data_IF_732326120814
#
_entry.id   IF_732326120814
#
_cell.length_a   1.000
_cell.length_b   1.000
_cell.length_c   1.000
_cell.angle_alpha   90.00
_cell.angle_beta   90.00
_cell.angle_gamma   90.00
#
_symmetry.space_group_name_H-M   'P 1'
#
loop_
_entity.id
_entity.type
_entity.pdbx_description
1 polymer ?
#
# COMPACT_ATOMS: atom_id res chain seq x y z
N UNK A 1 30.71 1.51 6.13
CA UNK A 1 28.85 1.21 6.52
C UNK A 1 28.79 2.89 6.39
N UNK A 2 27.88 3.62 5.86
CA UNK A 2 27.12 5.11 6.02
C UNK A 2 26.50 5.24 7.41
N UNK A 3 26.23 5.68 8.69
CA UNK A 3 25.65 5.84 9.41
C UNK A 3 24.92 6.58 9.35
N UNK A 4 23.50 6.74 9.02
CA UNK A 4 23.18 7.83 8.62
C UNK A 4 22.82 8.60 10.10
N UNK A 5 22.64 10.22 10.49
CA UNK A 5 22.80 10.63 11.60
C UNK A 5 20.98 10.57 12.11
N UNK A 6 21.01 10.21 13.20
CA UNK A 6 19.68 9.63 13.59
C UNK A 6 18.53 11.16 13.84
N UNK A 7 18.93 12.22 13.47
CA UNK A 7 18.19 13.65 12.95
C UNK A 7 17.59 13.10 11.32
N UNK A 8 18.41 12.26 10.42
CA UNK A 8 18.11 12.38 9.07
C UNK A 8 17.15 11.45 9.16
N UNK A 9 16.93 10.38 9.72
CA UNK A 9 16.11 9.23 9.71
C UNK A 9 14.30 9.84 10.27
N UNK A 10 14.59 10.45 11.34
CA UNK A 10 13.41 11.38 11.76
C UNK A 10 13.02 12.20 10.63
N UNK A 11 13.51 13.37 9.92
CA UNK A 11 12.79 14.17 8.84
C UNK A 11 12.18 13.04 7.75
N UNK A 12 12.73 12.13 7.68
CA UNK A 12 12.51 11.21 6.76
C UNK A 12 11.14 10.59 6.98
N UNK A 13 11.10 10.00 8.12
CA UNK A 13 9.79 9.44 8.45
C UNK A 13 8.74 10.26 8.91
N UNK A 14 8.68 11.44 9.27
CA UNK A 14 8.15 12.70 8.72
C UNK A 14 7.57 13.15 7.59
N UNK A 15 8.45 12.87 7.21
CA UNK A 15 7.96 13.32 5.27
C UNK A 15 7.06 11.98 5.08
N UNK A 16 7.32 10.67 5.33
CA UNK A 16 6.49 9.63 4.81
C UNK A 16 5.48 9.35 5.57
N UNK A 17 5.24 10.43 6.57
CA UNK A 17 3.87 10.37 7.29
C UNK A 17 2.81 11.55 6.59
N UNK A 18 3.55 12.28 6.65
CA UNK A 18 2.83 13.38 5.81
C UNK A 18 2.47 13.20 4.32
N UNK A 19 3.14 12.36 3.22
CA UNK A 19 2.65 11.77 2.24
C UNK A 19 1.86 11.29 2.50
N UNK A 20 1.90 10.00 3.37
CA UNK A 20 0.38 9.16 3.73
C UNK A 20 -0.86 9.83 4.02
N UNK A 21 -0.86 10.94 4.70
CA UNK A 21 -1.43 12.04 5.40
C UNK A 21 -2.31 12.17 4.49
N UNK A 22 -1.17 12.60 3.10
CA UNK A 22 -2.01 13.23 2.09
C UNK A 22 -2.91 12.41 1.02
N UNK A 23 -2.25 11.30 0.72
CA UNK A 23 -3.06 9.75 -0.09
C UNK A 23 -4.22 9.73 0.79
N UNK A 24 -4.59 9.74 2.08
CA UNK A 24 -5.68 9.85 3.02
C UNK A 24 -6.80 10.94 2.52
N UNK A 25 -6.05 12.10 2.68
CA UNK A 25 -7.05 13.53 2.53
C UNK A 25 -7.49 13.38 0.81
N UNK A 26 -6.75 12.95 0.12
CA UNK A 26 -7.15 12.15 -1.65
C UNK A 26 -8.59 11.34 -1.28
N UNK A 27 -8.24 9.94 -0.65
CA UNK A 27 -9.21 9.46 -0.15
C UNK A 27 -10.50 9.64 0.21
N UNK A 28 -10.26 10.35 1.23
CA UNK A 28 -11.45 11.55 1.88
C UNK A 28 -12.14 11.83 1.08
N UNK A 29 -11.62 13.05 0.01
CA UNK A 29 -12.19 13.98 -0.58
C UNK A 29 -12.66 13.12 -1.82
N UNK A 30 -12.43 11.99 -2.48
CA UNK A 30 -13.00 11.08 -3.22
C UNK A 30 -14.18 9.92 -3.29
N UNK A 31 -14.26 10.28 -1.76
CA UNK A 31 -15.47 9.26 -1.26
C UNK A 31 -16.84 10.17 -1.27
N UNK A 32 -16.97 11.26 -2.02
CA UNK A 32 -18.03 11.57 -1.70
C UNK A 32 -18.48 12.54 -0.47
N UNK A 33 -18.11 11.89 0.85
CA UNK A 33 -18.28 12.59 2.10
C UNK A 33 -18.11 13.18 2.67
N UNK A 34 -19.03 13.90 3.23
CA UNK A 34 -18.50 14.82 3.79
C UNK A 34 -17.51 15.01 5.58
N UNK A 35 -16.33 15.98 5.41
CA UNK A 35 -15.42 15.52 6.71
C UNK A 35 -16.22 15.44 8.13
N UNK A 36 -17.53 16.14 7.92
CA UNK A 36 -18.35 15.80 9.56
C UNK A 36 -18.55 14.93 9.60
N UNK A 37 -19.19 14.00 8.30
CA UNK A 37 -19.58 12.34 8.73
C UNK A 37 -18.55 11.63 8.85
N UNK A 38 -17.46 11.59 8.04
CA UNK A 38 -16.39 10.63 8.53
C UNK A 38 -15.89 11.20 10.37
N UNK A 39 -15.91 12.22 10.28
CA UNK A 39 -15.02 12.29 11.48
C UNK A 39 -16.19 12.16 13.08
N UNK A 40 -17.76 12.20 12.28
CA UNK A 40 -18.94 11.54 13.63
C UNK A 40 -18.51 9.85 14.02
N UNK A 41 -18.08 9.16 12.64
CA UNK A 41 -18.43 7.57 12.31
C UNK A 41 -16.83 7.36 13.07
N UNK A 42 -15.53 8.58 12.86
CA UNK A 42 -14.17 7.81 13.43
C UNK A 42 -14.43 8.19 14.94
N UNK A 43 -15.46 8.36 15.34
CA UNK A 43 -15.55 9.14 17.20
C UNK A 43 -14.80 10.03 17.43
N UNK A 44 -14.51 10.87 16.41
CA UNK A 44 -13.35 12.04 16.54
C UNK A 44 -13.90 13.16 17.18
N UNK A 45 -13.85 13.92 17.97
CA UNK A 45 -13.93 15.21 17.97
C UNK A 45 -14.31 16.26 17.02
N UNK A 46 -14.65 17.32 17.10
CA UNK A 46 -15.11 18.33 15.86
C UNK A 46 -13.28 18.94 15.52
N UNK A 47 -13.54 18.85 13.99
CA UNK A 47 -11.63 19.22 13.35
C UNK A 47 -10.76 18.22 13.57
N UNK A 48 -11.10 16.93 14.51
CA UNK A 48 -9.76 16.26 14.55
C UNK A 48 -8.92 15.53 13.16
N UNK A 49 -10.19 14.95 12.50
CA UNK A 49 -9.71 13.91 11.15
C UNK A 49 -9.19 15.48 10.23
N UNK A 50 -9.61 16.67 10.50
CA UNK A 50 -8.85 17.94 9.40
C UNK A 50 -7.40 18.18 10.11
N UNK A 51 -7.16 18.31 11.61
CA UNK A 51 -6.56 17.84 12.46
C UNK A 51 -4.79 17.48 11.58
N UNK A 52 -5.45 16.37 11.71
CA UNK A 52 -4.56 14.66 11.14
C UNK A 52 -4.39 14.93 9.38
N UNK A 53 -5.36 15.21 8.84
CA UNK A 53 -5.01 15.44 7.18
C UNK A 53 -4.21 16.87 7.30
N UNK A 54 -3.96 17.78 7.84
CA UNK A 54 -3.01 18.98 7.96
C UNK A 54 -1.81 18.79 8.77
N UNK A 55 -1.67 17.99 9.55
CA UNK A 55 -0.43 17.39 10.21
C UNK A 55 -0.50 18.41 11.27
N UNK A 56 -1.22 19.31 11.55
CA UNK A 56 -1.23 19.59 13.11
C UNK A 56 -1.07 18.15 14.00
N UNK A 57 -2.02 17.57 13.75
CA UNK A 57 -1.68 16.16 14.71
C UNK A 57 -1.09 15.14 13.56
N UNK A 58 0.15 14.29 14.90
CA UNK A 58 0.69 13.70 14.01
C UNK A 58 0.24 12.30 13.71
N UNK A 59 0.28 11.73 12.65
CA UNK A 59 -0.17 11.06 11.94
C UNK A 59 0.47 9.54 12.87
N UNK A 60 -0.57 8.71 13.34
CA UNK A 60 -0.76 7.08 13.72
C UNK A 60 -1.01 6.28 13.14
N UNK A 61 -0.67 4.77 13.02
CA UNK A 61 -1.42 4.17 12.46
C UNK A 61 -3.29 3.80 12.86
N UNK A 62 -3.01 3.65 13.94
CA UNK A 62 -4.23 3.70 14.64
C UNK A 62 -5.44 4.91 13.43
N UNK A 63 -4.97 6.10 13.41
CA UNK A 63 -5.61 7.22 12.20
C UNK A 63 -5.97 6.66 11.02
N UNK A 64 -4.94 5.68 10.45
CA UNK A 64 -4.92 5.30 9.00
C UNK A 64 -6.00 3.81 9.08
N UNK A 65 -5.91 2.83 9.70
CA UNK A 65 -6.71 1.64 9.65
C UNK A 65 -8.09 2.16 9.98
N UNK A 66 -8.52 3.05 10.84
CA UNK A 66 -9.57 3.78 10.86
C UNK A 66 -10.56 4.41 10.10
N UNK A 67 -9.57 5.39 9.03
CA UNK A 67 -9.77 6.36 8.26
C UNK A 67 -10.74 4.70 6.69
N UNK A 68 -9.31 3.99 7.18
CA UNK A 68 -9.89 2.73 5.65
C UNK A 68 -11.13 2.47 6.40
N UNK A 69 -11.66 1.63 7.31
CA UNK A 69 -12.71 1.31 7.72
C UNK A 69 -13.87 1.80 7.53
N UNK A 70 -13.75 2.71 7.95
CA UNK A 70 -14.96 4.27 7.88
C UNK A 70 -14.51 4.76 6.27
N UNK A 71 -13.82 4.47 5.73
CA UNK A 71 -14.49 4.52 3.95
C UNK A 71 -14.16 3.24 3.34
N UNK A 72 -14.16 2.09 3.89
CA UNK A 72 -14.84 0.49 3.34
C UNK A 72 -13.64 -0.19 2.33
N UNK A 73 -12.26 0.94 2.95
CA UNK A 73 -10.96 0.06 2.27
C UNK A 73 -10.35 -0.53 3.14
N UNK A 74 -10.47 -1.76 2.30
CA UNK A 74 -9.05 -2.93 3.60
C UNK A 74 -7.77 -2.20 3.64
N UNK A 75 -7.24 -1.97 4.67
CA UNK A 75 -5.68 -1.74 4.95
C UNK A 75 -4.97 -2.24 4.09
N UNK A 76 -4.84 -3.33 3.71
CA UNK A 76 -4.28 -3.70 2.54
C UNK A 76 -4.20 -3.14 1.17
N UNK A 77 -5.62 -2.67 0.64
CA UNK A 77 -4.99 -1.95 -0.29
C UNK A 77 -4.55 -0.66 -0.27
N UNK A 78 -5.16 -0.07 0.85
CA UNK A 78 -4.67 1.43 1.32
C UNK A 78 -3.17 1.35 1.40
N UNK A 79 -2.30 0.25 1.91
CA UNK A 79 -0.58 0.30 1.97
C UNK A 79 -0.14 -0.20 0.54
N UNK A 80 -1.05 -1.13 -0.27
CA UNK A 80 -0.44 -1.44 -1.39
C UNK A 80 -0.06 -0.35 -2.70
N UNK A 81 -1.35 0.47 -2.48
CA UNK A 81 -1.35 1.97 -3.51
C UNK A 81 -0.27 2.64 -2.87
N UNK A 82 0.04 2.94 -1.34
CA UNK A 82 0.64 3.61 -0.75
C UNK A 82 2.33 3.34 -1.26
N UNK A 83 2.67 2.12 -1.07
CA UNK A 83 4.09 1.65 -2.07
C UNK A 83 3.95 0.31 -2.74
N UNK A 84 3.51 0.85 -4.00
CA UNK A 84 3.09 0.12 -5.26
C UNK A 84 4.65 -1.23 -5.93
N UNK A 85 5.74 -0.45 -5.01
CA UNK A 85 7.12 -1.24 -5.56
C UNK A 85 7.73 -1.19 -4.55
N UNK A 86 8.31 -2.26 -3.81
CA UNK A 86 9.66 -2.51 -3.31
C UNK A 86 10.66 -1.73 -4.01
N UNK A 87 11.47 -0.98 -3.31
CA UNK A 87 12.78 -0.61 -3.62
C UNK A 87 14.11 -0.91 -3.68
N UNK A 88 13.88 -2.33 -2.97
CA UNK A 88 14.89 -3.23 -2.32
C UNK A 88 14.37 -4.58 -2.08
N UNK A 89 15.07 -5.74 -2.57
CA UNK A 89 14.83 -6.51 -2.17
C UNK A 89 14.78 -6.78 -0.78
N UNK A 90 13.82 -8.39 -0.04
CA UNK A 90 13.70 -8.51 1.15
C UNK A 90 14.88 -8.75 1.83
N UNK A 91 15.55 -8.44 3.34
CA UNK A 91 16.81 -8.83 3.57
C UNK A 91 16.60 -9.57 4.70
N UNK A 92 17.53 -10.41 4.96
CA UNK A 92 17.62 -12.00 5.52
C UNK A 92 16.71 -11.89 6.87
N UNK A 93 16.68 -10.89 7.57
CA UNK A 93 16.24 -10.88 8.73
C UNK A 93 14.38 -10.76 8.86
N UNK A 94 13.49 -10.28 7.37
CA UNK A 94 12.32 -10.35 6.88
C UNK A 94 12.14 -12.09 6.24
N UNK A 95 12.80 -12.17 5.71
CA UNK A 95 12.56 -13.65 5.57
C UNK A 95 12.66 -15.05 6.80
N UNK A 96 13.44 -14.45 7.55
CA UNK A 96 13.32 -15.25 8.51
C UNK A 96 12.15 -15.13 9.37
N UNK A 97 11.21 -13.67 9.73
CA UNK A 97 10.28 -13.34 10.40
C UNK A 97 9.60 -14.50 9.41
N UNK A 98 8.97 -14.10 7.97
CA UNK A 98 8.30 -14.78 7.49
C UNK A 98 7.91 -15.93 7.72
N UNK A 99 9.28 -16.74 7.74
CA UNK A 99 9.31 -18.46 7.96
C UNK A 99 8.81 -18.34 9.59
N UNK A 100 9.27 -17.64 10.59
CA UNK A 100 9.01 -17.77 11.63
C UNK A 100 6.91 -17.78 11.99
N UNK A 101 6.87 -16.70 11.13
CA UNK A 101 4.94 -16.49 11.43
C UNK A 101 4.31 -17.15 10.15
N UNK A 102 5.08 -18.04 9.59
CA UNK A 102 3.97 -19.24 8.59
C UNK A 102 3.82 -18.41 7.84
N UNK A 103 3.69 -16.91 7.26
CA UNK A 103 3.43 -16.55 6.04
C UNK A 103 3.96 -17.17 4.58
N UNK A 104 3.32 -17.34 4.22
CA UNK A 104 3.61 -17.85 2.26
C UNK A 104 4.97 -17.26 1.93
N UNK A 105 5.46 -17.14 0.85
CA UNK A 105 6.59 -16.43 0.13
C UNK A 105 5.96 -15.19 -0.93
N UNK A 106 6.80 -14.17 -0.73
CA UNK A 106 6.33 -13.02 -1.05
C UNK A 106 6.02 -13.58 -2.74
N UNK A 107 5.10 -13.49 -3.16
CA UNK A 107 4.73 -14.09 -4.88
C UNK A 107 4.82 -12.76 -5.62
N UNK A 108 5.76 -12.72 -6.07
CA UNK A 108 6.52 -11.43 -7.67
C UNK A 108 4.97 -11.31 -7.73
N UNK A 109 4.70 -10.18 -7.35
CA UNK A 109 3.05 -9.55 -8.91
C UNK A 109 4.12 -9.64 -9.89
N UNK A 110 4.90 -9.60 -10.14
CA UNK A 110 5.08 -9.73 -11.94
C UNK A 110 5.04 -11.20 -12.89
N UNK A 111 5.05 -12.22 -11.82
CA UNK A 111 4.35 -13.37 -12.10
C UNK A 111 3.05 -13.40 -12.95
N UNK A 112 1.80 -12.66 -12.14
CA UNK A 112 0.41 -12.85 -12.40
C UNK A 112 0.20 -12.04 -13.59
N UNK A 113 1.20 -10.66 -13.81
CA UNK A 113 1.07 -9.89 -14.97
C UNK A 113 2.32 -10.50 -16.01
N UNK A 114 3.09 -10.99 -15.73
CA UNK A 114 3.95 -11.90 -16.77
C UNK A 114 2.81 -12.87 -17.51
N UNK A 115 2.12 -13.53 -16.81
CA UNK A 115 1.07 -14.52 -17.26
C UNK A 115 0.11 -13.79 -18.01
N UNK A 116 -0.45 -12.54 -17.67
CA UNK A 116 -1.15 -11.35 -18.39
C UNK A 116 -0.58 -11.00 -19.78
N UNK A 117 0.67 -10.84 -20.10
CA UNK A 117 1.18 -10.09 -20.99
C UNK A 117 1.63 -11.60 -21.85
N UNK A 118 1.95 -12.63 -21.45
CA UNK A 118 1.99 -14.22 -22.49
C UNK A 118 0.73 -14.46 -22.86
N UNK A 119 -0.37 -14.12 -22.05
CA UNK A 119 -1.66 -14.32 -22.73
C UNK A 119 -2.10 -13.47 -23.53
N UNK A 120 -1.82 -12.02 -23.76
CA UNK A 120 -1.97 -11.24 -24.64
C UNK A 120 -1.29 -11.61 -25.75
N UNK A 121 -0.28 -11.58 -25.37
CA UNK A 121 0.98 -11.94 -26.53
C UNK A 121 0.49 -12.92 -27.77
N UNK A 122 0.14 -14.60 -26.97
CA UNK A 122 -0.14 -15.32 -27.62
C UNK A 122 -1.52 -15.36 -28.13
N UNK A 123 -2.51 -14.10 -27.93
CA UNK A 123 -3.84 -13.95 -28.34
C UNK A 123 -3.45 -13.03 -29.69
N UNK A 124 -2.68 -12.16 -29.53
CA UNK A 124 -1.92 -11.07 -30.73
C UNK A 124 -1.31 -11.57 -32.11
N UNK A 125 -0.65 -12.67 -31.50
CA UNK A 125 0.44 -13.57 -32.35
C UNK A 125 0.27 -14.91 -33.34
N UNK A 126 -0.91 -14.94 -33.02
CA UNK A 126 -1.67 -16.02 -32.85
C UNK A 126 -1.05 -17.20 -33.50
N UNK A 127 -0.45 -17.82 -32.41
CA UNK A 127 0.85 -18.90 -32.19
C UNK A 127 -0.18 -20.09 -32.16
N UNK A 128 -0.77 -20.74 -33.20
CA UNK A 128 -0.99 -21.86 -32.92
C UNK A 128 -0.36 -23.02 -31.99
N UNK A 129 -0.64 -23.15 -30.95
CA UNK A 129 0.18 -24.87 -30.25
C UNK A 129 0.48 -25.45 -31.75
N UNK A 130 1.36 -26.16 -31.99
CA UNK A 130 1.67 -27.30 -32.81
C UNK A 130 1.12 -28.56 -31.86
N UNK A 131 0.40 -29.52 -32.79
CA UNK A 131 0.27 -30.51 -31.66
C UNK A 131 1.37 -31.54 -31.47
N UNK A 132 2.07 -31.57 -30.27
CA UNK A 132 2.58 -32.93 -29.93
C UNK A 132 1.71 -33.88 -30.62
N UNK A 133 2.45 -35.10 -31.58
CA UNK A 133 1.73 -35.99 -32.10
C UNK A 133 2.10 -36.64 -33.39
N UNK A 134 3.42 -37.24 -33.13
CA UNK A 134 3.87 -38.49 -34.37
C UNK A 134 2.93 -39.20 -34.67
N UNK A 135 3.00 -39.94 -35.96
CA UNK A 135 4.16 -41.17 -35.58
C UNK A 135 5.21 -40.95 -36.88
#
# INVERSE_FOLDING_TARGET
MATSTPAASDAAAEAEARRLADLLALLVRMSGRSHRSIEHDLGFGSAFLSKILRGDVRLQTTHILRICEVLEIEPYHFFKMAYPKAKRPPGLLLVKVREAAGLDPVAEEDAALEEKIKRILRKLLNLKEEPEGEP
#
